data_IF_216327274620
#
_entry.id   IF_216327274620
#
_cell.length_a   1.000
_cell.length_b   1.000
_cell.length_c   1.000
_cell.angle_alpha   90.00
_cell.angle_beta   90.00
_cell.angle_gamma   90.00
#
_symmetry.space_group_name_H-M   'P 1'
#
loop_
_entity.id
_entity.type
_entity.pdbx_description
1 polymer ?
#
# COMPACT_ATOMS: atom_id res chain seq x y z
N UNK A 1 -9.84 7.61 -23.88
CA UNK A 1 -8.00 7.30 -23.20
C UNK A 1 -7.04 8.86 -22.64
N UNK A 2 -7.02 9.42 -23.76
CA UNK A 2 -6.24 10.49 -24.02
C UNK A 2 -6.40 11.44 -22.74
N UNK A 3 -7.48 12.13 -22.50
CA UNK A 3 -7.80 12.47 -21.32
C UNK A 3 -7.37 12.47 -19.70
N UNK A 4 -7.35 10.80 -19.77
CA UNK A 4 -6.89 10.32 -18.41
C UNK A 4 -5.05 10.35 -18.00
N UNK A 5 -4.92 10.43 -19.18
CA UNK A 5 -3.03 10.68 -19.04
C UNK A 5 -2.50 11.88 -19.17
N UNK A 6 -3.31 13.48 -19.38
CA UNK A 6 -3.23 13.87 -19.36
C UNK A 6 -3.22 15.24 -18.16
N UNK A 7 -4.46 14.41 -17.29
CA UNK A 7 -4.82 14.34 -16.21
C UNK A 7 -3.80 14.22 -15.06
N UNK A 8 -3.29 12.75 -15.63
CA UNK A 8 -2.63 12.18 -14.31
C UNK A 8 -1.21 13.20 -14.48
N UNK A 9 -0.48 13.76 -15.81
CA UNK A 9 0.91 14.87 -16.11
C UNK A 9 0.66 16.14 -14.92
N UNK A 10 -0.56 16.69 -15.42
CA UNK A 10 -1.26 17.95 -14.12
C UNK A 10 -1.55 17.17 -13.35
N UNK A 11 -1.68 16.34 -12.62
CA UNK A 11 -1.73 16.01 -11.23
C UNK A 11 -0.15 15.48 -10.97
N UNK A 12 0.48 15.02 -11.33
CA UNK A 12 2.33 14.91 -11.09
C UNK A 12 2.85 16.24 -10.94
N UNK A 13 2.64 16.83 -11.83
CA UNK A 13 2.89 18.40 -12.14
C UNK A 13 2.56 19.38 -10.81
N UNK A 14 1.54 19.07 -10.15
CA UNK A 14 0.92 19.64 -9.10
C UNK A 14 1.48 19.43 -7.90
N UNK A 15 1.62 17.54 -7.88
CA UNK A 15 2.45 17.08 -6.19
C UNK A 15 3.68 17.34 -6.79
N UNK A 16 4.69 18.02 -7.69
CA UNK A 16 5.36 18.29 -6.92
C UNK A 16 6.29 19.61 -5.89
N UNK A 17 7.02 19.63 -5.13
CA UNK A 17 7.07 21.04 -3.96
C UNK A 17 7.70 22.05 -5.01
N UNK A 18 8.27 23.00 -3.93
CA UNK A 18 8.71 24.45 -4.49
C UNK A 18 9.85 23.67 -4.94
N UNK A 19 10.85 22.97 -4.03
CA UNK A 19 11.99 22.90 -4.56
C UNK A 19 12.54 21.42 -5.99
N UNK A 20 11.41 20.43 -5.96
CA UNK A 20 11.27 19.65 -7.17
C UNK A 20 11.33 20.98 -8.24
N UNK A 21 10.23 21.92 -8.11
CA UNK A 21 9.94 22.52 -9.09
C UNK A 21 10.82 23.60 -9.93
N UNK A 22 12.41 24.10 -8.86
CA UNK A 22 13.02 24.88 -9.28
C UNK A 22 14.23 23.68 -9.63
N UNK A 23 14.69 22.57 -8.91
CA UNK A 23 14.95 21.85 -9.86
C UNK A 23 15.02 21.39 -11.34
N UNK A 24 13.72 21.07 -11.72
CA UNK A 24 13.00 20.64 -12.96
C UNK A 24 13.44 21.94 -14.08
N UNK A 25 13.59 22.92 -13.14
CA UNK A 25 13.73 23.87 -14.35
C UNK A 25 15.05 24.25 -14.29
N UNK A 26 15.88 23.55 -13.70
CA UNK A 26 17.49 23.81 -13.88
C UNK A 26 18.06 22.61 -14.80
N UNK A 27 17.31 21.64 -14.31
CA UNK A 27 17.66 20.52 -15.26
C UNK A 27 17.30 20.88 -16.93
N UNK A 28 15.69 21.15 -17.04
CA UNK A 28 15.77 21.33 -18.42
C UNK A 28 16.22 22.55 -19.21
N UNK A 29 16.97 23.40 -18.52
CA UNK A 29 17.59 24.57 -18.69
C UNK A 29 18.75 24.06 -18.89
N UNK A 30 19.71 23.02 -18.61
CA UNK A 30 21.01 22.40 -19.18
C UNK A 30 20.84 21.73 -20.41
N UNK A 31 20.19 20.89 -20.59
CA UNK A 31 19.72 19.96 -21.50
C UNK A 31 19.13 20.81 -22.72
N UNK A 32 19.76 21.79 -22.91
CA UNK A 32 18.58 22.81 -23.81
C UNK A 32 18.88 22.77 -25.07
N UNK A 33 18.32 22.00 -25.77
CA UNK A 33 17.84 22.01 -27.41
C UNK A 33 16.30 22.54 -27.60
N UNK A 34 16.24 23.22 -28.61
CA UNK A 34 14.71 23.66 -29.29
C UNK A 34 13.32 23.19 -28.84
N UNK A 35 13.79 21.93 -28.69
CA UNK A 35 12.89 21.10 -28.27
C UNK A 35 12.18 20.97 -26.74
N UNK A 36 13.49 21.50 -26.13
CA UNK A 36 13.33 21.57 -24.30
C UNK A 36 12.86 22.78 -23.57
N UNK A 37 12.87 23.88 -24.63
CA UNK A 37 11.91 25.08 -24.84
C UNK A 37 10.66 24.96 -24.69
N UNK A 38 10.06 24.13 -25.15
CA UNK A 38 8.44 23.61 -25.35
C UNK A 38 8.20 23.01 -24.33
N UNK A 39 8.88 22.13 -24.02
CA UNK A 39 8.86 21.31 -23.02
C UNK A 39 8.24 22.16 -21.34
N UNK A 40 9.60 23.16 -21.51
CA UNK A 40 9.81 23.99 -20.35
C UNK A 40 8.06 25.22 -20.32
N UNK A 41 7.50 25.40 -21.41
CA UNK A 41 6.68 26.44 -21.64
C UNK A 41 5.17 25.61 -21.09
N UNK A 42 5.40 24.26 -21.87
CA UNK A 42 4.32 23.75 -21.19
C UNK A 42 4.19 23.31 -19.82
N UNK A 43 5.81 23.29 -18.85
CA UNK A 43 5.59 22.87 -17.81
C UNK A 43 4.61 23.93 -16.75
N UNK A 44 5.56 25.10 -17.17
CA UNK A 44 4.84 26.61 -16.28
C UNK A 44 3.05 26.58 -17.04
N UNK A 45 2.91 26.70 -17.92
CA UNK A 45 1.45 26.36 -18.66
C UNK A 45 0.58 25.91 -17.19
N UNK A 46 0.79 24.40 -17.37
CA UNK A 46 0.35 23.20 -16.11
C UNK A 46 0.18 23.75 -15.29
N UNK A 47 1.78 24.04 -14.69
CA UNK A 47 2.19 24.72 -13.25
C UNK A 47 1.46 25.59 -12.69
N UNK A 48 0.84 26.40 -13.57
CA UNK A 48 0.25 27.42 -13.18
C UNK A 48 -1.60 27.41 -13.45
N UNK A 49 -2.30 26.64 -14.39
CA UNK A 49 -3.19 26.44 -13.81
C UNK A 49 -4.37 25.76 -13.08
N UNK A 50 -5.10 26.03 -11.94
CA UNK A 50 -5.89 25.75 -11.10
C UNK A 50 -6.87 23.95 -11.69
N UNK A 51 -7.65 24.70 -13.06
CA UNK A 51 -7.58 23.04 -12.99
C UNK A 51 -7.35 22.84 -14.87
N UNK A 52 -7.00 21.24 -15.01
CA UNK A 52 -6.76 20.71 -16.26
C UNK A 52 -7.81 21.45 -17.41
N UNK A 53 -7.10 22.23 -18.48
CA UNK A 53 -8.06 22.65 -19.73
C UNK A 53 -7.27 22.13 -20.39
N UNK A 54 -7.13 21.21 -21.60
CA UNK A 54 -6.65 21.56 -22.56
C UNK A 54 -6.83 22.46 -23.97
N UNK A 55 -7.79 23.38 -23.87
CA UNK A 55 -8.06 24.46 -24.57
C UNK A 55 -7.25 25.70 -24.07
N UNK A 56 -7.09 25.74 -23.10
CA UNK A 56 -6.30 26.75 -22.33
C UNK A 56 -4.52 26.60 -22.93
N UNK A 57 -4.16 25.20 -22.96
CA UNK A 57 -3.04 24.70 -22.83
C UNK A 57 -2.51 24.92 -24.50
N UNK A 58 -3.91 24.39 -25.56
CA UNK A 58 -3.43 24.53 -27.03
C UNK A 58 -3.18 26.32 -26.87
N UNK A 59 -4.10 27.25 -26.77
CA UNK A 59 -4.22 28.44 -26.90
C UNK A 59 -2.80 28.93 -26.32
N UNK A 60 -2.43 29.21 -25.28
CA UNK A 60 -0.88 29.60 -24.95
C UNK A 60 0.65 28.72 -25.35
N UNK A 61 0.57 27.37 -25.77
CA UNK A 61 1.02 26.64 -26.79
C UNK A 61 1.65 27.62 -28.17
N UNK A 62 1.73 28.88 -28.35
CA UNK A 62 2.10 29.64 -29.73
C UNK A 62 2.79 28.67 -30.55
N UNK A 63 3.18 28.46 -31.63
CA UNK A 63 3.96 28.09 -32.60
C UNK A 63 3.90 26.62 -32.71
N UNK A 64 3.01 25.72 -31.42
CA UNK A 64 3.09 23.94 -32.00
C UNK A 64 2.09 23.86 -32.46
N UNK A 65 2.20 22.58 -33.27
CA UNK A 65 1.26 22.10 -34.10
C UNK A 65 0.10 21.38 -33.24
N UNK A 66 -1.27 20.81 -32.96
CA UNK A 66 -1.89 20.50 -32.26
C UNK A 66 -1.91 18.53 -32.03
N UNK A 67 -1.07 18.28 -33.04
CA UNK A 67 -0.49 17.08 -33.68
C UNK A 67 0.78 16.57 -32.68
N UNK A 68 1.63 17.72 -32.36
CA UNK A 68 2.71 17.49 -31.30
C UNK A 68 2.53 17.41 -30.17
N UNK A 69 1.40 18.27 -29.37
CA UNK A 69 0.92 18.17 -28.27
C UNK A 69 1.25 17.00 -26.91
N UNK A 70 0.64 15.74 -27.87
CA UNK A 70 0.82 14.18 -27.35
C UNK A 70 2.05 13.90 -26.91
N UNK A 71 3.32 14.00 -27.54
CA UNK A 71 4.40 14.17 -27.89
C UNK A 71 5.03 14.80 -26.85
N UNK A 72 4.68 16.02 -26.86
CA UNK A 72 5.75 17.22 -25.64
C UNK A 72 4.90 16.90 -24.41
N UNK A 73 3.78 16.35 -24.09
CA UNK A 73 3.65 15.62 -22.79
C UNK A 73 4.37 14.54 -22.48
N UNK A 74 4.31 13.68 -23.18
CA UNK A 74 5.03 12.59 -23.31
C UNK A 74 6.57 12.91 -22.98
N UNK A 75 7.27 13.41 -23.36
CA UNK A 75 8.70 14.37 -22.91
C UNK A 75 9.21 14.86 -21.94
N UNK A 76 7.62 16.10 -21.36
CA UNK A 76 7.43 16.48 -20.27
C UNK A 76 7.60 15.88 -18.68
N UNK A 77 6.66 14.46 -18.52
CA UNK A 77 6.40 13.64 -18.11
C UNK A 77 7.64 12.93 -17.49
N UNK A 78 8.64 12.42 -18.84
CA UNK A 78 9.55 11.69 -18.49
C UNK A 78 10.67 12.41 -18.03
N UNK A 79 10.93 13.96 -18.51
CA UNK A 79 12.08 14.62 -18.00
C UNK A 79 11.54 15.02 -16.49
N UNK A 80 10.16 15.28 -16.23
CA UNK A 80 10.13 15.42 -14.87
C UNK A 80 10.42 14.45 -13.81
N UNK A 81 10.46 12.98 -14.10
CA UNK A 81 10.68 11.61 -13.53
C UNK A 81 12.15 11.61 -13.69
N UNK A 82 12.71 11.82 -15.07
CA UNK A 82 14.82 12.41 -14.83
C UNK A 82 14.73 12.82 -13.72
N UNK A 83 14.81 13.76 -13.99
CA UNK A 83 14.69 15.46 -12.93
C UNK A 83 14.65 14.69 -11.40
N UNK A 84 13.55 14.30 -11.09
CA UNK A 84 13.34 13.49 -9.67
C UNK A 84 14.24 12.83 -9.14
N UNK A 85 14.78 11.67 -10.09
CA UNK A 85 15.55 10.84 -9.90
C UNK A 85 16.94 11.38 -9.61
N UNK A 86 17.64 12.22 -10.39
CA UNK A 86 19.24 12.66 -10.07
C UNK A 86 18.78 13.43 -8.83
N UNK A 87 17.58 13.96 -8.17
CA UNK A 87 17.57 14.85 -7.30
C UNK A 87 17.42 14.41 -5.81
N UNK A 88 17.05 12.90 -6.26
CA UNK A 88 16.87 11.77 -4.84
C UNK A 88 17.72 10.53 -4.76
N UNK A 89 18.71 10.30 -5.46
CA UNK A 89 19.65 9.86 -5.83
C UNK A 89 20.20 9.32 -4.78
N UNK A 90 20.92 10.12 -3.76
CA UNK A 90 21.48 9.88 -2.71
C UNK A 90 20.32 9.46 -1.47
N UNK A 91 19.34 9.71 -1.49
CA UNK A 91 18.49 9.69 -0.29
C UNK A 91 17.56 8.80 -0.81
N UNK A 92 17.33 7.52 -2.24
CA UNK A 92 16.61 6.26 -2.25
C UNK A 92 17.94 5.53 -2.53
N UNK A 93 17.50 4.30 -1.01
CA UNK A 93 18.86 3.17 -1.25
C UNK A 93 18.47 2.34 -2.85
N UNK A 94 17.40 2.29 -3.37
CA UNK A 94 16.66 1.78 -5.25
C UNK A 94 17.60 1.91 -5.83
N UNK A 95 17.50 3.38 -6.28
CA UNK A 95 18.34 4.33 -6.77
C UNK A 95 19.92 4.33 -6.51
N UNK A 96 20.18 3.81 -5.56
CA UNK A 96 21.72 3.72 -5.47
C UNK A 96 22.15 2.54 -6.01
N UNK A 97 21.47 1.53 -5.60
CA UNK A 97 21.61 -0.11 -6.25
C UNK A 97 21.31 -0.41 -7.16
N UNK A 98 20.22 0.06 -8.02
CA UNK A 98 20.23 0.35 -9.62
C UNK A 98 21.47 1.18 -10.22
N UNK A 99 21.96 2.41 -9.85
CA UNK A 99 23.35 3.20 -10.02
C UNK A 99 24.78 2.12 -10.13
N UNK A 100 24.52 1.89 -8.96
CA UNK A 100 25.87 0.84 -8.66
C UNK A 100 25.87 -0.23 -9.77
N UNK A 101 24.84 -0.89 -10.16
CA UNK A 101 24.52 -1.75 -11.14
C UNK A 101 24.62 -0.97 -12.42
N UNK A 102 24.54 -0.62 -12.70
CA UNK A 102 24.47 0.52 -14.35
C UNK A 102 26.00 0.61 -14.08
N UNK A 103 26.37 1.35 -13.09
CA UNK A 103 27.93 1.72 -13.06
C UNK A 103 29.41 0.29 -13.53
N UNK A 104 28.81 -1.11 -12.74
CA UNK A 104 29.27 -2.07 -13.08
C UNK A 104 29.24 -2.50 -14.49
N UNK A 105 28.34 -2.58 -14.90
CA UNK A 105 27.68 -3.06 -16.43
C UNK A 105 28.36 -1.80 -17.28
N UNK A 106 27.99 -0.79 -17.02
CA UNK A 106 29.08 0.21 -17.79
C UNK A 106 30.68 -0.24 -17.78
N UNK A 107 31.54 -0.07 -16.74
CA UNK A 107 33.06 -0.68 -16.86
C UNK A 107 33.35 -2.02 -17.09
N UNK A 108 32.03 -2.98 -16.71
CA UNK A 108 32.40 -4.63 -17.46
C UNK A 108 32.65 -4.37 -19.34
N UNK A 109 31.32 -3.49 -19.87
CA UNK A 109 31.58 -3.36 -21.01
C UNK A 109 32.17 -2.68 -21.67
N UNK A 110 33.02 -1.81 -21.35
CA UNK A 110 34.36 -1.13 -21.60
C UNK A 110 35.50 -1.75 -21.42
N UNK A 111 35.66 -3.35 -20.53
CA UNK A 111 36.84 -4.09 -20.37
C UNK A 111 37.26 -3.78 -18.99
N UNK A 112 36.85 -2.38 -18.13
CA UNK A 112 37.43 -2.51 -16.85
C UNK A 112 36.98 -3.29 -16.04
N UNK A 113 37.33 -4.69 -15.89
CA UNK A 113 37.07 -5.76 -15.39
C UNK A 113 36.93 -5.62 -13.62
N UNK A 114 38.15 -5.00 -13.34
CA UNK A 114 38.84 -5.16 -11.70
C UNK A 114 37.85 -4.22 -11.19
N UNK A 115 37.70 -3.07 -12.18
CA UNK A 115 36.92 -1.96 -11.41
C UNK A 115 35.59 -2.13 -10.86
N UNK A 116 34.63 -3.27 -12.25
CA UNK A 116 33.10 -3.50 -12.56
C UNK A 116 33.39 -4.61 -11.24
N UNK A 117 34.70 -5.42 -10.62
CA UNK A 117 34.58 -6.05 -9.32
C UNK A 117 34.58 -5.52 -8.33
N UNK A 118 35.05 -3.98 -8.23
CA UNK A 118 35.03 -3.13 -6.75
C UNK A 118 33.37 -3.23 -6.80
N UNK A 119 33.09 -2.23 -7.83
CA UNK A 119 31.28 -1.16 -7.79
C UNK A 119 30.71 -2.62 -7.51
N UNK A 120 30.68 -4.17 -8.12
CA UNK A 120 29.97 -5.24 -7.46
C UNK A 120 29.90 -5.68 -6.62
N UNK A 121 31.14 -5.56 -5.39
CA UNK A 121 31.33 -5.91 -4.42
C UNK A 121 30.64 -4.79 -3.06
N UNK A 122 30.52 -3.55 -3.62
CA UNK A 122 29.80 -2.69 -2.60
C UNK A 122 28.54 -2.36 -3.16
N UNK A 123 27.63 -3.14 -4.12
CA UNK A 123 26.38 -2.97 -4.52
C UNK A 123 26.14 -4.47 -3.55
N UNK A 124 26.58 -5.39 -3.90
CA UNK A 124 26.71 -6.57 -2.73
C UNK A 124 26.67 -6.28 -0.78
N UNK A 125 27.16 -5.41 -0.84
CA UNK A 125 27.41 -4.79 0.94
C UNK A 125 25.97 -4.18 1.12
N UNK A 126 26.21 -3.14 -0.15
CA UNK A 126 25.03 -2.29 0.40
C UNK A 126 23.56 -2.99 0.42
N UNK A 127 23.40 -4.08 -0.89
CA UNK A 127 22.30 -4.69 -0.39
C UNK A 127 21.75 -5.79 0.29
N UNK A 128 23.06 -6.16 0.84
CA UNK A 128 22.52 -7.51 2.16
C UNK A 128 22.73 -6.43 3.37
N UNK A 129 23.14 -5.34 3.90
CA UNK A 129 22.87 -4.57 4.33
C UNK A 129 21.70 -3.68 4.79
N UNK A 130 20.71 -3.73 3.41
CA UNK A 130 19.64 -2.86 3.35
C UNK A 130 18.24 -4.64 3.06
N UNK A 131 18.41 -5.40 3.31
CA UNK A 131 17.75 -6.60 3.11
C UNK A 131 17.25 -6.41 1.78
N UNK A 132 18.14 -6.23 0.30
CA UNK A 132 17.78 -6.25 -1.37
C UNK A 132 17.81 -7.70 -2.13
N UNK A 133 17.50 -8.73 -1.56
CA UNK A 133 18.35 -9.75 -1.83
C UNK A 133 17.79 -10.29 -3.33
N UNK A 134 17.43 -9.19 -3.98
CA UNK A 134 17.45 -9.30 -4.93
C UNK A 134 18.39 -8.60 -6.28
N UNK A 135 18.57 -7.44 -5.48
CA UNK A 135 19.82 -6.81 -6.13
C UNK A 135 21.13 -7.77 -5.45
N UNK A 136 21.39 -8.49 -4.54
CA UNK A 136 22.49 -9.44 -4.36
C UNK A 136 22.55 -10.56 -5.06
N UNK A 137 21.46 -10.97 -5.50
CA UNK A 137 21.31 -12.10 -6.91
C UNK A 137 21.71 -11.37 -7.62
N UNK A 138 20.95 -10.29 -8.76
CA UNK A 138 21.81 -9.86 -9.81
C UNK A 138 23.17 -9.47 -9.39
N UNK A 139 24.14 -9.17 -8.74
CA UNK A 139 25.38 -9.23 -8.60
C UNK A 139 26.31 -10.06 -8.64
N UNK A 140 25.83 -11.37 -8.03
CA UNK A 140 26.17 -12.42 -7.74
C UNK A 140 26.21 -13.20 -9.30
N UNK A 141 25.45 -12.89 -10.07
CA UNK A 141 25.26 -13.32 -11.64
C UNK A 141 26.28 -12.78 -12.26
N UNK A 142 26.24 -11.54 -12.24
CA UNK A 142 27.47 -10.92 -12.47
C UNK A 142 29.06 -10.95 -12.29
N UNK A 143 28.79 -11.59 -10.69
CA UNK A 143 30.34 -11.30 -10.70
C UNK A 143 30.91 -12.76 -11.16
N UNK A 144 30.30 -13.89 -11.38
CA UNK A 144 30.12 -15.35 -11.91
C UNK A 144 30.32 -15.07 -13.12
N UNK A 145 29.56 -14.36 -13.91
CA UNK A 145 29.77 -13.77 -15.36
C UNK A 145 31.38 -13.62 -15.16
N UNK A 146 31.81 -12.95 -14.95
CA UNK A 146 33.42 -12.24 -15.11
C UNK A 146 34.26 -12.97 -14.52
N UNK A 147 33.88 -14.57 -13.33
CA UNK A 147 34.85 -15.17 -13.08
C UNK A 147 35.08 -16.18 -14.05
N UNK A 148 33.95 -16.47 -14.54
CA UNK A 148 33.94 -17.93 -15.92
C UNK A 148 34.76 -17.28 -17.14
N UNK A 149 34.71 -15.90 -17.36
CA UNK A 149 35.64 -15.35 -18.24
C UNK A 149 37.00 -14.75 -17.74
N UNK A 150 37.29 -14.06 -16.81
CA UNK A 150 38.28 -13.80 -16.60
C UNK A 150 39.06 -14.30 -15.03
N UNK A 151 38.36 -14.88 -14.65
CA UNK A 151 39.17 -15.44 -13.49
C UNK A 151 40.18 -16.05 -13.40
N UNK A 152 40.81 -16.32 -12.13
CA UNK A 152 41.86 -17.13 -11.84
C UNK A 152 41.81 -18.76 -11.38
N UNK A 153 40.34 -19.25 -11.83
CA UNK A 153 40.08 -20.64 -11.82
C UNK A 153 40.63 -21.30 -10.04
N UNK A 154 40.38 -20.29 -9.09
CA UNK A 154 40.75 -20.22 -7.85
C UNK A 154 39.70 -21.19 -7.24
N UNK A 155 39.45 -22.54 -6.68
CA UNK A 155 38.77 -23.38 -6.55
C UNK A 155 37.48 -22.93 -5.10
N UNK A 156 39.02 -22.40 -4.26
CA UNK A 156 38.13 -22.10 -3.27
C UNK A 156 36.85 -20.98 -3.36
N UNK A 157 37.55 -19.61 -4.26
CA UNK A 157 36.78 -18.83 -4.55
C UNK A 157 35.60 -19.09 -5.41
N UNK A 158 35.50 -19.94 -6.01
CA UNK A 158 34.23 -21.00 -7.06
C UNK A 158 33.40 -21.43 -6.34
N UNK A 159 33.92 -22.16 -4.87
CA UNK A 159 32.72 -23.22 -4.11
C UNK A 159 32.03 -21.79 -3.17
N UNK A 160 32.78 -20.79 -2.93
CA UNK A 160 32.51 -19.41 -2.07
C UNK A 160 31.46 -18.85 -2.99
N UNK A 161 31.55 -18.26 -3.86
CA UNK A 161 30.65 -17.79 -5.24
C UNK A 161 29.01 -18.70 -5.35
N UNK A 162 29.50 -19.76 -5.45
CA UNK A 162 28.37 -20.88 -5.19
C UNK A 162 27.51 -21.09 -4.45
N UNK A 163 28.50 -21.69 -3.25
CA UNK A 163 27.32 -21.15 -1.46
C UNK A 163 26.72 -19.75 -1.19
N UNK A 164 27.80 -18.67 -1.97
CA UNK A 164 26.72 -17.24 -1.87
C UNK A 164 24.88 -17.53 -2.92
N UNK A 165 25.50 -18.15 -3.73
CA UNK A 165 24.36 -18.04 -5.14
C UNK A 165 23.31 -18.91 -4.21
N UNK A 166 23.69 -20.49 -3.70
CA UNK A 166 22.88 -21.00 -2.83
C UNK A 166 21.95 -20.54 -2.02
N UNK A 167 22.75 -19.91 -1.28
CA UNK A 167 21.71 -18.65 0.08
C UNK A 167 20.89 -18.18 -0.20
N UNK A 168 21.84 -17.44 -1.16
CA UNK A 168 20.59 -16.25 -1.57
C UNK A 168 19.51 -16.53 -2.89
N UNK A 169 19.58 -17.89 -2.81
CA UNK A 169 18.24 -18.65 -4.20
C UNK A 169 17.22 -18.34 -3.20
N UNK A 170 17.73 -19.72 -2.52
CA UNK A 170 16.65 -19.94 -0.92
C UNK A 170 16.10 -18.77 -0.43
N UNK A 171 17.01 -17.80 -0.01
CA UNK A 171 16.16 -16.53 0.24
C UNK A 171 15.25 -15.63 -0.56
N UNK A 172 15.24 -15.80 -1.66
CA UNK A 172 14.71 -15.10 -2.59
C UNK A 172 13.58 -16.03 -2.62
N UNK A 173 13.54 -17.65 -2.75
CA UNK A 173 12.25 -18.63 -2.77
C UNK A 173 11.32 -18.55 -1.69
N UNK A 174 12.07 -18.37 -0.58
CA UNK A 174 11.41 -18.09 0.70
C UNK A 174 10.45 -16.65 0.70
N UNK A 175 11.06 -16.02 0.28
CA UNK A 175 10.09 -14.23 -0.13
C UNK A 175 9.13 -14.30 -0.79
N UNK A 176 9.55 -15.18 -1.64
CA UNK A 176 8.31 -15.12 -3.26
C UNK A 176 7.05 -16.12 -2.38
N UNK A 177 7.76 -17.32 -1.57
CA UNK A 177 6.53 -18.23 -1.17
C UNK A 177 5.40 -17.88 -0.37
N UNK A 178 6.77 -16.81 0.81
CA UNK A 178 5.87 -15.85 1.75
C UNK A 178 4.78 -14.58 1.47
N UNK A 179 5.00 -14.02 0.04
CA UNK A 179 4.81 -12.99 -0.62
C UNK A 179 3.29 -13.31 -0.96
N UNK A 180 3.42 -14.22 -1.83
CA UNK A 180 2.52 -15.38 -2.65
C UNK A 180 1.32 -16.06 -1.09
N UNK A 181 1.49 -16.30 -0.73
CA UNK A 181 1.03 -16.66 0.50
C UNK A 181 0.16 -15.74 1.30
N UNK A 182 0.85 -14.26 1.72
CA UNK A 182 0.41 -13.09 2.10
C UNK A 182 -0.77 -12.66 1.28
N UNK A 183 -0.50 -12.36 0.23
CA UNK A 183 -1.37 -11.97 -1.50
C UNK A 183 -2.51 -12.51 -0.88
N UNK A 184 -2.44 -14.34 -1.34
CA UNK A 184 -3.87 -14.79 -1.15
C UNK A 184 -5.06 -14.30 -0.30
N UNK A 185 -3.89 -14.69 0.75
CA UNK A 185 -4.65 -14.50 1.96
C UNK A 185 -5.55 -13.27 2.65
N UNK A 186 -4.96 -11.86 2.05
CA UNK A 186 -5.27 -10.77 1.86
C UNK A 186 -6.38 -10.45 0.43
N UNK A 187 -5.99 -10.91 -0.58
CA UNK A 187 -7.52 -11.18 -1.50
C UNK A 187 -8.40 -11.61 -1.09
N UNK A 188 -8.40 -12.80 0.03
CA UNK A 188 -9.20 -13.70 0.57
C UNK A 188 -10.45 -12.18 1.22
N UNK A 189 -9.31 -12.00 2.19
CA UNK A 189 -9.74 -10.75 3.24
C UNK A 189 -10.27 -9.68 2.94
N UNK A 190 -9.68 -9.19 2.19
CA UNK A 190 -10.57 -8.04 0.93
C UNK A 190 -11.72 -8.36 0.36
N UNK A 191 -12.27 -9.53 -0.25
CA UNK A 191 -13.21 -9.87 -0.57
C UNK A 191 -14.46 -10.36 0.18
N UNK A 192 -14.03 -11.02 1.56
CA UNK A 192 -14.69 -12.14 2.07
C UNK A 192 -15.44 -10.94 3.63
N UNK A 193 -13.69 -10.61 3.88
CA UNK A 193 -13.56 -10.61 5.83
C UNK A 193 -13.72 -11.34 6.39
N UNK A 194 -13.91 -12.03 7.72
CA UNK A 194 -13.84 -13.15 7.84
C UNK A 194 -14.76 -14.40 6.99
N UNK A 195 -14.42 -15.50 7.26
CA UNK A 195 -15.13 -16.76 6.32
C UNK A 195 -15.86 -17.53 7.39
N UNK A 196 -16.94 -17.88 6.91
CA UNK A 196 -17.86 -18.60 7.57
C UNK A 196 -18.44 -19.82 7.20
N UNK A 197 -18.01 -19.85 6.14
CA UNK A 197 -18.77 -21.31 5.64
C UNK A 197 -17.46 -22.46 5.01
N UNK A 198 -18.07 -23.41 5.14
CA UNK A 198 -16.65 -24.72 5.78
C UNK A 198 -15.69 -24.53 4.63
N UNK A 199 -16.57 -24.43 3.44
CA UNK A 199 -15.72 -25.03 1.97
C UNK A 199 -13.94 -23.65 2.10
N UNK A 200 -14.84 -22.18 2.52
CA UNK A 200 -13.66 -20.90 2.28
C UNK A 200 -12.98 -21.49 3.92
N UNK A 201 -13.40 -21.95 4.95
CA UNK A 201 -12.26 -21.94 5.86
C UNK A 201 -11.31 -23.38 5.46
N UNK A 202 -12.00 -24.10 4.88
CA UNK A 202 -11.08 -25.21 4.64
C UNK A 202 -9.90 -24.76 3.27
N UNK A 203 -10.29 -23.79 2.62
CA UNK A 203 -9.33 -23.19 1.29
C UNK A 203 -8.57 -22.36 2.11
N UNK A 204 -9.11 -21.65 3.15
CA UNK A 204 -8.08 -20.08 3.74
C UNK A 204 -7.00 -21.18 4.62
N UNK A 205 -7.39 -22.19 5.11
CA UNK A 205 -6.26 -23.45 6.04
C UNK A 205 -5.69 -23.97 5.07
N UNK A 206 -5.90 -24.23 3.87
CA UNK A 206 -5.19 -25.15 3.16
C UNK A 206 -4.16 -24.15 2.32
N UNK A 207 -4.28 -23.03 2.05
CA UNK A 207 -3.17 -22.00 1.63
C UNK A 207 -2.31 -21.56 2.99
N UNK A 208 -2.73 -21.18 4.04
CA UNK A 208 -1.84 -21.24 5.40
C UNK A 208 -0.98 -22.03 5.95
N UNK A 209 -1.56 -23.38 5.30
CA UNK A 209 -1.12 -24.98 5.59
C UNK A 209 0.26 -24.85 4.49
N UNK A 210 0.18 -24.38 3.25
CA UNK A 210 1.30 -24.59 2.45
C UNK A 210 2.74 -24.66 2.58
N UNK A 211 2.62 -23.14 3.51
CA UNK A 211 4.28 -22.82 4.07
C UNK A 211 4.51 -22.72 5.72
N UNK A 212 3.36 -23.53 6.47
CA UNK A 212 3.25 -23.11 7.78
C UNK A 212 4.78 -23.76 8.57
N UNK A 213 5.18 -24.72 7.96
CA UNK A 213 6.46 -25.38 8.94
C UNK A 213 7.83 -24.46 8.41
N UNK A 214 8.02 -23.20 8.09
CA UNK A 214 9.08 -22.73 7.61
C UNK A 214 9.31 -21.87 9.00
N UNK A 215 10.77 -21.97 9.50
CA UNK A 215 11.43 -21.34 10.71
C UNK A 215 11.89 -19.81 10.90
N UNK A 216 10.86 -19.51 11.19
CA UNK A 216 11.00 -18.10 11.62
C UNK A 216 12.26 -17.16 11.85
N UNK A 217 12.91 -17.91 12.68
CA UNK A 217 14.11 -17.50 13.04
C UNK A 217 15.46 -17.51 12.02
N UNK A 218 15.22 -18.48 10.59
CA UNK A 218 15.80 -18.42 9.53
C UNK A 218 15.67 -17.10 8.38
N UNK A 219 14.45 -16.38 8.89
CA UNK A 219 13.94 -15.83 8.07
C UNK A 219 14.70 -14.27 8.10
N UNK A 220 15.14 -13.91 6.77
CA UNK A 220 15.73 -12.06 6.27
C UNK A 220 14.49 -11.26 6.55
N UNK A 221 14.46 -10.33 6.85
CA UNK A 221 13.02 -9.16 7.09
C UNK A 221 11.83 -9.19 6.11
N UNK A 222 12.03 -8.96 4.79
CA UNK A 222 10.99 -8.99 4.20
C UNK A 222 10.27 -10.79 4.28
N UNK A 223 10.91 -11.57 4.34
CA UNK A 223 10.27 -13.21 4.41
C UNK A 223 9.35 -13.07 5.83
N UNK A 224 9.63 -12.28 6.65
CA UNK A 224 9.42 -12.53 8.28
C UNK A 224 8.29 -11.61 7.98
N UNK A 225 8.52 -10.31 7.09
CA UNK A 225 7.21 -8.95 7.19
C UNK A 225 6.13 -9.94 6.61
N UNK A 226 6.45 -10.80 5.46
CA UNK A 226 4.90 -11.35 4.79
C UNK A 226 4.33 -12.19 5.23
N UNK A 227 4.95 -12.87 6.34
CA UNK A 227 5.24 -14.34 7.26
C UNK A 227 3.94 -13.78 8.04
N UNK A 228 4.80 -12.74 8.95
CA UNK A 228 3.82 -12.14 9.67
C UNK A 228 2.40 -11.42 9.25
N UNK A 229 2.54 -10.95 8.14
CA UNK A 229 1.32 -10.55 7.22
C UNK A 229 0.13 -11.73 7.01
N UNK A 230 0.79 -12.62 6.53
CA UNK A 230 -0.08 -13.82 6.28
C UNK A 230 -0.50 -14.56 8.01
N UNK A 231 0.09 -14.70 9.18
CA UNK A 231 -0.74 -14.90 10.11
C UNK A 231 -1.52 -13.83 10.32
N UNK A 232 -1.79 -12.54 10.26
CA UNK A 232 -2.60 -12.04 10.48
C UNK A 232 -3.65 -11.69 9.80
N UNK A 233 -3.28 -11.80 8.55
CA UNK A 233 -4.79 -12.29 7.92
C UNK A 233 -5.59 -13.21 7.69
N UNK A 234 -4.43 -14.81 8.15
CA UNK A 234 -5.00 -15.76 8.15
C UNK A 234 -5.99 -15.66 9.42
N UNK A 235 -5.74 -14.90 10.77
CA UNK A 235 -6.12 -15.15 11.53
C UNK A 235 -7.64 -14.42 11.83
N UNK A 236 -7.47 -12.72 11.11
CA UNK A 236 -8.59 -12.22 10.78
C UNK A 236 -10.05 -13.24 9.88
N UNK A 237 -9.22 -14.18 8.90
CA UNK A 237 -10.13 -14.58 8.26
C UNK A 237 -11.02 -15.50 8.84
N UNK A 238 -10.16 -16.49 10.14
CA UNK A 238 -11.03 -17.32 10.89
C UNK A 238 -11.79 -16.46 12.25
N UNK A 239 -11.77 -15.39 12.41
CA UNK A 239 -12.52 -14.56 13.55
C UNK A 239 -11.37 -15.05 14.29
N UNK A 240 -10.40 -15.51 14.92
CA UNK A 240 -9.71 -15.92 16.11
C UNK A 240 -8.68 -14.40 16.92
N UNK A 241 -9.29 -14.03 17.12
CA UNK A 241 -9.01 -12.51 17.76
C UNK A 241 -7.84 -12.31 18.63
N UNK A 242 -7.65 -12.88 19.71
CA UNK A 242 -6.15 -13.29 20.49
C UNK A 242 -4.72 -13.34 19.42
N UNK A 243 -5.11 -14.64 18.41
CA UNK A 243 -4.25 -14.84 17.60
C UNK A 243 -4.01 -13.90 16.51
N UNK A 244 -4.87 -12.95 16.49
CA UNK A 244 -5.16 -11.68 15.65
C UNK A 244 -4.47 -10.85 16.03
N UNK A 245 -4.63 -10.24 17.19
CA UNK A 245 -3.55 -9.33 17.88
C UNK A 245 -2.34 -9.57 18.49
N UNK A 246 -1.64 -10.83 18.54
CA UNK A 246 -0.63 -11.43 19.01
C UNK A 246 0.42 -11.12 17.13
N UNK A 247 -0.61 -12.02 16.21
CA UNK A 247 0.26 -11.64 15.04
C UNK A 247 0.38 -10.57 14.26
N UNK A 248 -0.66 -9.31 14.73
CA UNK A 248 -0.40 -7.66 14.38
C UNK A 248 0.86 -7.19 15.02
N UNK A 249 0.63 -7.57 15.92
CA UNK A 249 2.03 -7.50 17.13
C UNK A 249 3.27 -7.43 16.55
N UNK A 250 3.44 -8.99 16.52
CA UNK A 250 4.26 -9.39 15.91
C UNK A 250 5.27 -8.19 14.92
N UNK A 251 4.26 -8.61 13.50
CA UNK A 251 4.79 -7.10 12.76
C UNK A 251 4.77 -6.10 12.66
N UNK A 252 4.13 -5.43 14.03
CA UNK A 252 4.84 -4.45 14.06
C UNK A 252 6.23 -4.01 14.90
N UNK A 253 6.27 -5.09 15.56
CA UNK A 253 7.77 -4.89 16.77
C UNK A 253 8.69 -5.54 15.72
N UNK A 254 8.39 -6.37 14.84
CA UNK A 254 9.70 -6.89 13.67
C UNK A 254 10.25 -4.80 13.12
N UNK A 255 9.69 -3.73 12.97
CA UNK A 255 10.33 -2.85 12.88
C UNK A 255 11.09 -1.78 13.81
N UNK A 256 10.44 -2.88 15.10
CA UNK A 256 11.40 -1.74 16.26
C UNK A 256 12.85 -2.79 16.24
N UNK A 257 12.84 -3.95 15.41
CA UNK A 257 14.21 -4.75 15.55
C UNK A 257 14.77 -4.43 14.29
N UNK A 258 14.29 -3.65 13.41
CA UNK A 258 15.09 -3.02 12.04
C UNK A 258 14.55 -1.30 11.90
N UNK A 259 15.01 -0.72 13.05
CA UNK A 259 14.35 0.58 12.87
C UNK A 259 14.44 1.54 11.19
N UNK A 260 15.82 1.25 10.49
CA UNK A 260 16.02 1.80 9.19
C UNK A 260 14.70 1.30 8.41
N UNK A 261 14.05 0.05 8.51
CA UNK A 261 12.85 -0.11 7.81
C UNK A 261 11.53 0.18 7.69
N UNK A 262 11.36 1.04 8.90
CA UNK A 262 10.50 1.81 9.65
C UNK A 262 10.05 2.78 8.90
N UNK A 263 11.51 3.66 8.37
CA UNK A 263 11.42 4.45 7.63
C UNK A 263 10.77 4.66 6.18
N UNK A 264 11.53 3.12 5.46
CA UNK A 264 11.72 3.09 4.06
C UNK A 264 10.44 2.30 3.83
N UNK A 265 10.21 1.48 4.65
CA UNK A 265 8.59 0.91 4.36
C UNK A 265 7.28 1.33 5.20
N UNK A 266 7.38 2.40 5.21
CA UNK A 266 6.44 3.44 6.45
C UNK A 266 4.89 2.96 5.84
N UNK A 267 4.99 2.61 4.47
CA UNK A 267 3.13 1.81 4.73
C UNK A 267 3.18 0.50 4.97
N UNK A 268 4.20 0.01 4.81
CA UNK A 268 3.84 -1.15 5.91
C UNK A 268 3.75 -1.34 6.77
N UNK A 269 4.29 -0.21 7.54
CA UNK A 269 4.30 -0.24 8.99
C UNK A 269 3.15 0.35 9.62
N UNK A 270 2.45 1.39 8.65
CA UNK A 270 1.85 1.62 8.89
C UNK A 270 0.04 0.94 9.00
N UNK A 271 0.72 0.28 8.52
CA UNK A 271 -0.68 -1.06 7.72
C UNK A 271 -0.77 -2.03 9.09
N UNK A 272 0.67 -2.19 9.52
CA UNK A 272 0.72 -3.10 10.91
C UNK A 272 -0.18 -2.76 11.68
N UNK A 273 0.70 -1.25 12.17
CA UNK A 273 -0.02 -0.38 13.48
C UNK A 273 -1.39 -0.31 12.98
N UNK A 274 -1.60 -0.37 11.97
CA UNK A 274 -3.67 0.00 12.06
C UNK A 274 -4.38 -1.06 12.65
N UNK A 275 -3.53 -2.81 12.10
CA UNK A 275 -4.47 -4.31 12.39
C UNK A 275 -3.88 -4.27 14.23
N UNK A 276 -3.10 -3.46 14.47
CA UNK A 276 -2.73 -3.46 15.39
C UNK A 276 -3.46 -2.28 16.85
N UNK A 277 -4.25 -1.81 16.12
CA UNK A 277 -4.76 -0.74 17.02
C UNK A 277 -6.66 -1.57 16.78
N UNK A 278 -6.50 -2.17 15.50
CA UNK A 278 -8.03 -3.32 15.19
C UNK A 278 -7.89 -4.19 16.76
N UNK A 279 -6.68 -4.81 16.86
CA UNK A 279 -7.13 -5.85 17.68
C UNK A 279 -7.14 -5.00 18.53
N UNK A 280 -5.97 -4.55 19.07
CA UNK A 280 -6.15 -3.50 20.48
C UNK A 280 -7.94 -3.21 20.76
N UNK A 281 -8.31 -2.64 19.80
CA UNK A 281 -9.75 -2.52 20.33
C UNK A 281 -10.92 -3.29 20.52
N UNK A 282 -10.54 -4.28 19.70
CA UNK A 282 -11.49 -5.91 19.88
C UNK A 282 -10.93 -6.21 21.18
N UNK A 283 -9.80 -6.34 21.65
CA UNK A 283 -9.91 -6.97 22.70
C UNK A 283 -9.86 -5.92 24.10
N UNK A 284 -10.09 -4.68 24.10
CA UNK A 284 -10.37 -3.68 24.72
C UNK A 284 -8.95 -3.20 25.38
N UNK A 285 -7.70 -3.65 25.12
CA UNK A 285 -6.33 -2.97 25.02
C UNK A 285 -6.37 -1.95 25.45
N UNK A 286 -6.64 -1.32 26.14
CA UNK A 286 -6.71 0.25 26.05
C UNK A 286 -5.04 0.44 25.96
N UNK A 287 -4.44 0.19 26.64
CA UNK A 287 -2.56 0.87 26.44
C UNK A 287 -1.99 0.93 25.08
N UNK A 288 -2.10 -0.61 24.30
CA UNK A 288 -2.12 -0.95 22.93
C UNK A 288 -2.44 -0.04 22.42
N UNK A 289 -3.44 0.44 23.01
CA UNK A 289 -4.84 0.96 21.69
C UNK A 289 -4.41 2.81 21.96
N UNK A 290 -4.06 3.16 22.33
CA UNK A 290 -2.97 4.47 22.66
C UNK A 290 -1.72 4.89 21.93
N UNK A 291 -0.86 3.15 22.57
CA UNK A 291 0.38 3.13 21.55
C UNK A 291 0.36 3.63 20.23
N UNK A 292 -0.32 2.24 19.52
CA UNK A 292 -0.70 1.98 18.23
C UNK A 292 -0.93 3.42 17.45
N UNK A 293 -2.53 4.28 17.68
CA UNK A 293 -2.47 5.84 17.61
C UNK A 293 -1.64 6.40 17.02
N UNK A 294 -0.71 6.46 18.24
CA UNK A 294 0.74 7.29 18.09
C UNK A 294 1.47 7.00 16.98
N UNK A 295 1.75 5.66 16.94
CA UNK A 295 2.73 5.39 15.63
C UNK A 295 1.52 5.90 14.47
N UNK A 296 0.36 5.35 14.16
CA UNK A 296 -0.31 6.17 13.14
C UNK A 296 -0.18 7.65 12.74
N UNK A 297 -0.21 8.50 13.51
CA UNK A 297 -0.01 10.24 13.40
C UNK A 297 0.86 10.70 12.67
N UNK A 298 2.16 9.67 12.28
CA UNK A 298 3.60 9.92 11.41
C UNK A 298 2.68 9.60 9.59
N UNK A 299 1.19 9.13 9.21
CA UNK A 299 0.85 8.70 8.28
C UNK A 299 0.20 10.17 7.38
N UNK A 300 1.43 9.75 6.12
CA UNK A 300 0.83 11.17 4.89
C UNK A 300 -0.65 10.81 4.93
N UNK A 301 -1.07 9.90 5.09
CA UNK A 301 -2.74 9.75 4.36
C UNK A 301 -3.32 9.97 5.88
N UNK A 302 -4.54 10.55 6.02
CA UNK A 302 -5.49 10.52 7.25
C UNK A 302 -6.33 9.46 6.81
N UNK A 303 -6.21 8.52 6.44
CA UNK A 303 -6.85 7.63 6.68
C UNK A 303 -6.74 6.41 8.24
N UNK A 304 -5.77 6.33 7.93
CA UNK A 304 -5.33 5.37 9.33
C UNK A 304 -5.08 6.23 10.46
N UNK A 305 -4.88 7.39 10.60
CA UNK A 305 -4.92 8.45 11.77
C UNK A 305 -6.77 8.68 12.07
N UNK A 306 -7.38 8.67 11.39
CA UNK A 306 -8.84 8.54 11.39
C UNK A 306 -9.69 7.09 12.26
N UNK A 307 -9.12 6.54 11.52
CA UNK A 307 -9.56 5.11 12.03
C UNK A 307 -9.02 4.90 13.55
N UNK A 308 -7.75 5.16 13.50
CA UNK A 308 -7.32 5.12 15.12
C UNK A 308 -7.65 5.67 16.42
N UNK A 309 -8.55 7.26 15.74
CA UNK A 309 -9.43 7.96 16.43
C UNK A 309 -10.69 7.45 16.46
N UNK A 310 -11.11 6.86 15.67
CA UNK A 310 -12.80 6.29 15.67
C UNK A 310 -12.64 5.37 16.60
N UNK A 311 -11.57 4.39 16.62
CA UNK A 311 -11.54 3.22 17.41
C UNK A 311 -11.47 3.87 19.31
N UNK A 312 -10.37 4.88 19.47
CA UNK A 312 -10.46 5.48 20.71
C UNK A 312 -11.76 5.57 21.29
N UNK A 313 -12.58 6.20 20.28
CA UNK A 313 -14.09 7.07 20.88
C UNK A 313 -14.63 6.15 20.71
N UNK A 314 -14.66 4.93 20.30
CA UNK A 314 -15.66 3.86 20.11
C UNK A 314 -15.46 3.36 21.52
N UNK A 315 -14.23 2.98 21.93
CA UNK A 315 -13.42 2.36 23.00
C UNK A 315 -14.04 3.40 24.57
N UNK A 316 -13.91 4.30 24.54
CA UNK A 316 -14.29 5.61 25.56
C UNK A 316 -15.80 5.89 25.54
N UNK A 317 -16.84 5.22 24.25
CA UNK A 317 -17.85 5.13 24.01
C UNK A 317 -18.39 6.89 24.25
N UNK A 318 -17.72 7.65 23.45
CA UNK A 318 -18.01 9.16 23.01
C UNK A 318 -18.28 9.45 22.02
N UNK A 319 -19.39 9.96 21.90
CA UNK A 319 -19.30 10.83 20.70
C UNK A 319 -19.02 12.14 20.24
N UNK A 320 -18.33 12.45 19.48
CA UNK A 320 -17.98 13.99 18.27
C UNK A 320 -18.56 14.17 17.07
N UNK A 321 -19.78 14.80 17.08
CA UNK A 321 -20.03 15.80 15.99
C UNK A 321 -18.72 16.08 14.64
N UNK A 322 -17.88 16.52 15.68
CA UNK A 322 -17.03 17.36 14.82
C UNK A 322 -15.87 16.42 14.03
N UNK A 323 -15.93 15.33 14.75
CA UNK A 323 -15.20 14.19 14.00
C UNK A 323 -15.59 13.91 13.04
N UNK A 324 -17.32 13.53 13.10
CA UNK A 324 -18.01 12.99 12.82
C UNK A 324 -18.13 13.34 10.70
N UNK A 325 -17.98 14.85 10.61
CA UNK A 325 -17.78 15.74 9.63
C UNK A 325 -16.91 15.87 9.40
N UNK A 326 -15.54 15.69 9.68
CA UNK A 326 -14.33 15.50 9.32
C UNK A 326 -14.21 14.28 8.65
N UNK A 327 -14.79 13.34 9.43
CA UNK A 327 -14.91 11.61 8.79
C UNK A 327 -15.49 11.61 7.37
N UNK A 328 -16.81 11.99 7.33
CA UNK A 328 -17.38 12.30 6.17
C UNK A 328 -17.25 12.80 5.06
N UNK A 329 -16.25 13.91 5.33
CA UNK A 329 -15.60 15.23 3.90
C UNK A 329 -14.49 14.13 3.77
N UNK A 330 -13.57 13.78 4.55
CA UNK A 330 -12.36 12.37 3.59
C UNK A 330 -13.32 11.44 3.32
N UNK A 331 -14.48 10.72 3.76
CA UNK A 331 -14.86 9.74 3.28
C UNK A 331 -15.17 9.98 1.42
N UNK A 332 -15.73 10.79 1.42
CA UNK A 332 -16.47 10.95 0.02
C UNK A 332 -15.04 11.62 -0.61
N UNK A 333 -13.85 11.64 -0.50
CA UNK A 333 -12.30 11.87 -1.06
C UNK A 333 -12.00 10.85 -1.65
N UNK A 334 -12.41 9.79 -0.75
CA UNK A 334 -11.56 8.55 -1.14
C UNK A 334 -11.80 7.70 -2.64
N UNK A 335 -10.85 7.42 -2.82
CA UNK A 335 -11.59 6.36 -4.55
C UNK A 335 -11.42 5.07 -4.19
N UNK A 336 -10.89 4.53 -2.87
CA UNK A 336 -10.14 3.32 -2.86
C UNK A 336 -11.87 2.85 -2.57
N UNK A 337 -12.53 2.07 -2.51
CA UNK A 337 -14.15 1.17 -2.07
C UNK A 337 -13.52 0.82 -0.95
N UNK A 338 -12.96 0.11 -0.65
CA UNK A 338 -12.55 -0.98 0.74
C UNK A 338 -12.04 -0.03 1.88
N UNK A 339 -11.41 0.62 1.64
CA UNK A 339 -11.05 2.30 2.41
C UNK A 339 -12.31 3.02 2.85
N UNK A 340 -12.72 3.08 2.02
CA UNK A 340 -14.16 4.38 2.12
C UNK A 340 -15.66 3.16 3.03
N UNK A 341 -15.18 2.01 2.67
CA UNK A 341 -16.47 0.97 3.47
C UNK A 341 -15.72 1.04 4.71
N UNK A 342 -15.00 0.18 4.74
CA UNK A 342 -13.98 0.44 6.23
C UNK A 342 -14.06 1.56 7.21
N UNK A 343 -13.88 2.88 6.63
CA UNK A 343 -14.38 4.10 7.53
C UNK A 343 -15.57 4.50 7.51
N UNK A 344 -16.49 4.57 6.89
CA UNK A 344 -17.81 4.68 6.86
C UNK A 344 -18.80 3.67 8.08
N UNK A 345 -18.40 2.23 7.83
CA UNK A 345 -18.61 1.20 9.05
C UNK A 345 -18.36 1.65 10.45
N UNK A 346 -17.31 1.89 10.52
CA UNK A 346 -16.60 2.53 11.70
C UNK A 346 -16.50 3.56 12.08
N UNK A 347 -17.58 4.70 11.35
CA UNK A 347 -18.37 6.02 11.81
C UNK A 347 -19.39 5.49 12.06
N UNK A 348 -20.12 4.85 11.14
CA UNK A 348 -21.97 4.41 11.71
C UNK A 348 -21.53 3.78 12.71
N UNK A 349 -20.98 3.12 13.31
CA UNK A 349 -20.68 2.68 14.68
C UNK A 349 -20.94 3.45 15.83
N UNK A 350 -20.06 4.86 15.34
CA UNK A 350 -19.74 5.79 16.53
C UNK A 350 -20.69 6.51 16.22
N UNK A 351 -21.80 6.97 14.88
CA UNK A 351 -22.83 7.41 15.56
C UNK A 351 -24.00 6.59 16.04
N UNK A 352 -24.10 5.76 16.03
CA UNK A 352 -25.04 4.45 16.93
C UNK A 352 -24.70 4.80 18.32
N UNK A 353 -23.38 5.46 19.36
CA UNK A 353 -23.01 5.44 20.64
C UNK A 353 -23.43 6.98 20.62
N UNK A 354 -23.80 7.70 19.71
CA UNK A 354 -24.30 9.13 20.30
C UNK A 354 -25.99 9.22 19.60
N UNK A 355 -26.83 8.11 19.36
CA UNK A 355 -27.96 8.36 18.83
C UNK A 355 -28.23 8.85 17.55
N UNK A 356 -27.28 9.21 16.70
CA UNK A 356 -27.34 9.78 15.67
C UNK A 356 -28.08 9.24 14.59
N UNK A 357 -28.91 8.48 14.43
CA UNK A 357 -29.45 7.97 13.30
C UNK A 357 -29.17 8.48 11.96
N UNK A 358 -29.42 9.54 11.99
CA UNK A 358 -29.48 10.73 11.06
C UNK A 358 -27.98 10.01 9.98
N UNK A 359 -26.90 10.21 11.07
CA UNK A 359 -25.69 10.50 9.97
C UNK A 359 -25.50 8.73 10.00
N UNK A 360 -25.82 7.83 10.93
CA UNK A 360 -25.81 6.81 10.53
C UNK A 360 -26.44 6.14 9.00
N UNK A 361 -27.14 7.09 8.35
CA UNK A 361 -27.80 7.00 7.40
C UNK A 361 -26.86 7.56 6.01
N UNK A 362 -25.94 8.67 6.54
CA UNK A 362 -25.20 9.05 5.46
C UNK A 362 -23.94 8.50 4.87
N UNK A 363 -23.45 7.78 6.23
CA UNK A 363 -22.50 6.82 6.07
C UNK A 363 -22.91 5.65 5.44
N UNK A 364 -24.15 5.17 6.05
CA UNK A 364 -23.99 3.99 5.19
C UNK A 364 -24.83 4.02 3.32
N UNK A 365 -25.04 5.27 3.07
CA UNK A 365 -25.60 5.44 1.60
C UNK A 365 -23.86 5.97 1.15
N UNK A 366 -23.07 6.60 2.02
CA UNK A 366 -21.69 6.58 1.03
C UNK A 366 -21.03 5.19 0.80
N UNK A 367 -21.02 4.64 2.00
CA UNK A 367 -19.97 3.11 1.89
C UNK A 367 -21.04 2.40 1.18
N UNK A 368 -22.36 2.38 0.50
CA UNK A 368 -23.02 1.34 -0.21
C UNK A 368 -22.93 1.95 -1.74
N UNK A 369 -23.08 3.08 -1.85
CA UNK A 369 -23.42 3.45 -3.15
C UNK A 369 -22.29 2.55 -4.25
N UNK A 370 -21.06 2.64 -3.63
CA UNK A 370 -20.29 1.96 -4.64
C UNK A 370 -20.45 0.51 -5.24
N UNK A 371 -20.25 0.22 -6.45
CA UNK A 371 -20.28 -0.84 -6.83
C UNK A 371 -19.02 -1.55 -6.62
N UNK A 372 -18.75 -2.70 -5.46
CA UNK A 372 -17.70 -2.77 -5.48
C UNK A 372 -18.21 -4.77 -4.99
N UNK A 373 -16.92 -6.03 -4.95
CA UNK A 373 -17.24 -7.07 -4.35
C UNK A 373 -16.25 -6.93 -3.10
N UNK A 374 -15.39 -5.79 -2.79
CA UNK A 374 -14.83 -5.60 -1.24
C UNK A 374 -15.83 -6.14 -0.51
N UNK A 375 -15.16 -6.28 0.80
CA UNK A 375 -15.59 -6.89 1.72
C UNK A 375 -17.13 -6.69 2.28
N UNK A 376 -17.64 -7.94 1.47
CA UNK A 376 -18.79 -8.64 1.88
C UNK A 376 -19.36 -8.45 3.10
N UNK A 377 -18.84 -8.60 3.96
CA UNK A 377 -19.19 -8.64 5.75
C UNK A 377 -19.24 -7.26 6.18
N UNK A 378 -18.92 -6.34 5.57
CA UNK A 378 -18.94 -4.62 6.14
C UNK A 378 -19.93 -4.34 5.02
N UNK A 379 -20.44 -4.71 3.77
CA UNK A 379 -21.26 -4.37 3.21
C UNK A 379 -22.72 -4.82 3.62
N UNK A 380 -22.86 -5.95 3.95
CA UNK A 380 -23.76 -6.62 5.05
C UNK A 380 -24.30 -5.94 6.38
N UNK A 381 -22.96 -5.98 7.05
CA UNK A 381 -23.13 -4.82 8.41
C UNK A 381 -23.52 -3.64 8.18
N UNK A 382 -23.48 -2.76 6.93
CA UNK A 382 -23.71 -1.94 6.89
C UNK A 382 -25.26 -1.27 6.71
N UNK A 383 -25.73 -2.48 6.29
CA UNK A 383 -26.96 -2.69 5.33
C UNK A 383 -28.25 -2.96 6.91
N UNK A 384 -27.63 -4.10 7.79
CA UNK A 384 -28.03 -4.14 8.98
C UNK A 384 -28.47 -2.85 9.75
N UNK A 385 -27.18 -1.80 9.69
CA UNK A 385 -27.33 -0.88 10.42
C UNK A 385 -28.31 0.00 9.98
N UNK A 386 -28.18 0.25 8.47
CA UNK A 386 -29.39 1.52 7.80
C UNK A 386 -30.65 0.57 7.74
N UNK A 387 -31.17 -0.56 8.40
CA UNK A 387 -32.21 -1.14 8.47
C UNK A 387 -32.36 -0.75 9.64
N UNK A 388 -31.87 -0.63 10.44
CA UNK A 388 -31.76 -0.29 12.06
C UNK A 388 -32.24 0.85 12.49
N UNK A 389 -31.54 2.09 11.58
CA UNK A 389 -31.45 3.42 11.73
C UNK A 389 -33.13 4.07 11.21
N UNK A 390 -33.21 2.90 9.96
CA UNK A 390 -34.37 3.70 9.72
C UNK A 390 -35.66 3.18 10.14
N UNK A 391 -35.86 1.49 10.81
CA UNK A 391 -36.40 1.66 11.80
C UNK A 391 -36.71 2.49 12.96
N UNK A 392 -35.52 2.81 13.54
CA UNK A 392 -35.81 3.74 14.51
C UNK A 392 -36.07 5.40 14.37
N UNK A 393 -36.05 5.82 12.97
CA UNK A 393 -36.38 6.60 12.78
C UNK A 393 -37.99 6.94 12.23
N UNK A 394 -38.87 5.68 12.38
CA UNK A 394 -40.48 5.15 12.29
C UNK A 394 -40.37 5.58 10.84
N UNK A 395 -39.25 4.91 9.94
CA UNK A 395 -39.36 5.05 8.10
C UNK A 395 -39.99 3.84 7.68
N UNK A 396 -40.99 2.93 8.52
CA UNK A 396 -41.52 1.73 8.37
C UNK A 396 -41.40 1.28 6.70
N UNK A 397 -41.77 2.22 5.80
CA UNK A 397 -42.22 1.69 4.44
C UNK A 397 -40.92 1.19 3.84
N UNK A 398 -40.36 1.46 4.07
CA UNK A 398 -38.06 1.46 4.07
C UNK A 398 -38.07 0.58 4.23
N UNK A 399 -38.26 0.07 5.72
CA UNK A 399 -37.72 -1.03 6.40
C UNK A 399 -37.94 -2.10 5.84
N UNK A 400 -39.56 -2.07 5.50
CA UNK A 400 -40.07 -3.53 4.69
C UNK A 400 -38.67 -4.07 3.69
N UNK A 401 -38.68 -3.35 2.90
CA UNK A 401 -38.00 -3.67 1.51
C UNK A 401 -36.38 -3.74 1.73
N UNK A 402 -35.94 -2.81 3.01
CA UNK A 402 -34.60 -2.88 3.21
C UNK A 402 -34.38 -4.18 3.45
N UNK A 403 -35.16 -4.72 4.78
CA UNK A 403 -35.30 -6.46 4.89
C UNK A 403 -34.70 -7.33 3.94
N UNK A 404 -35.81 -6.94 3.49
CA UNK A 404 -35.82 -8.61 1.60
C UNK A 404 -35.25 -7.85 1.38
N UNK A 405 -34.40 -6.95 0.91
CA UNK A 405 -33.00 -6.74 0.17
C UNK A 405 -31.90 -7.08 0.70
N UNK A 406 -31.94 -6.72 1.82
CA UNK A 406 -30.50 -7.37 3.25
C UNK A 406 -30.38 -9.06 3.30
N UNK A 407 -31.82 -9.47 3.45
CA UNK A 407 -31.78 -11.39 3.28
C UNK A 407 -31.80 -11.71 2.09
N UNK A 408 -31.75 -10.99 1.03
CA UNK A 408 -31.70 -11.58 -0.37
C UNK A 408 -30.18 -11.13 -0.67
N UNK A 409 -29.45 -9.99 -0.64
CA UNK A 409 -27.62 -10.15 -0.62
C UNK A 409 -27.24 -11.04 0.81
N UNK A 410 -27.60 -11.52 2.15
CA UNK A 410 -26.97 -12.79 2.96
C UNK A 410 -27.08 -13.69 2.08
N UNK A 411 -28.48 -14.21 1.52
CA UNK A 411 -28.55 -15.40 0.82
C UNK A 411 -27.56 -15.85 -0.30
N UNK A 412 -27.27 -14.76 -1.51
CA UNK A 412 -26.32 -14.51 -2.55
C UNK A 412 -25.23 -14.94 -1.86
N UNK A 413 -24.72 -14.35 -0.78
CA UNK A 413 -23.35 -14.03 -0.14
C UNK A 413 -22.80 -15.69 0.68
N UNK A 414 -24.01 -16.08 1.38
CA UNK A 414 -23.63 -17.37 2.15
C UNK A 414 -23.40 -16.59 3.59
N UNK A 415 -23.66 -15.82 3.96
CA UNK A 415 -23.85 -14.99 5.40
C UNK A 415 -25.14 -15.40 6.17
N UNK A 416 -26.70 -16.00 5.55
CA UNK A 416 -26.91 -16.47 6.81
C UNK A 416 -27.32 -17.59 7.76
N UNK A 417 -26.05 -18.38 7.34
CA UNK A 417 -25.92 -19.89 8.52
C UNK A 417 -25.24 -18.82 10.00
N UNK A 418 -25.16 -17.87 10.20
CA UNK A 418 -24.01 -17.10 11.63
C UNK A 418 -24.51 -16.65 12.28
N UNK A 419 -24.93 -17.30 13.29
CA UNK A 419 -25.38 -17.62 14.86
C UNK A 419 -24.91 -15.98 15.27
N UNK A 420 -25.37 -15.50 15.60
CA UNK A 420 -25.32 -13.84 16.47
C UNK A 420 -23.94 -13.47 16.80
N UNK A 421 -22.76 -13.33 16.21
CA UNK A 421 -21.67 -13.42 16.29
C UNK A 421 -21.23 -11.87 15.42
N UNK A 422 -22.29 -11.91 14.72
CA UNK A 422 -21.91 -10.43 13.63
C UNK A 422 -22.10 -9.39 13.93
N UNK A 423 -22.40 -9.13 15.03
CA UNK A 423 -22.87 -7.96 15.93
C UNK A 423 -21.76 -7.70 17.09
N UNK A 424 -20.68 -8.54 17.18
CA UNK A 424 -19.64 -7.95 17.97
C UNK A 424 -18.88 -6.98 17.60
N UNK A 425 -18.34 -5.98 18.16
CA UNK A 425 -18.29 -4.80 18.38
C UNK A 425 -16.50 -5.13 17.14
#
# INVERSE_FOLDING_TARGET
MQNRTSRELFDLVKSLTKCEKKSFNRYAKRNSNSESLNVLVIFRVLNSMEQYDEKLLVRKMKGVQCQQLPSLKGHLYNQILDSLRIGKNDESILLQLHQLMEHANILYAKGFVVQAGKVLKRLKNLASSRHQVSFLFQALVMEKKIELIYGSCEQAKIKSLNNEMQACSHQLQLMGQMSNQSMLLFGLYKKYGSVTNTKEEENVDAIYGTYSKVDEESLSFYPKLYFFQAKTYYYLLRSQTNLFFQSAKCWVDLFSQYPDMAELELVQFQRGASYLNEAAFQLQARATLVQSAELLKRSPDLFYPLLAKINFFLFEKHYDASLIDQVYMYGKSLQNPERQLRLCYKAAQLCLVGNDHGKVLDFTLLGLNQKSEARIDLQFKLRLMQVEAHNKLSNFRITDYLELSTHRFAKRNGLLNVGHGLLSP
#
